data_IF_412069811419
#
_entry.id   IF_412069811419
#
_cell.length_a   1.000
_cell.length_b   1.000
_cell.length_c   1.000
_cell.angle_alpha   90.00
_cell.angle_beta   90.00
_cell.angle_gamma   90.00
#
_symmetry.space_group_name_H-M   'P 1'
#
loop_
_entity.id
_entity.type
_entity.pdbx_description
1 polymer ?
#
# COMPACT_ATOMS: atom_id res chain seq x y z
N UNK A 1 -20.76 17.01 -20.08
CA UNK A 1 -20.88 16.41 -18.45
C UNK A 1 -19.92 16.45 -17.83
N UNK A 2 -18.44 16.17 -17.81
CA UNK A 2 -17.65 16.31 -17.01
C UNK A 2 -17.25 17.53 -16.41
N UNK A 3 -17.48 18.57 -17.26
CA UNK A 3 -17.83 20.01 -16.95
C UNK A 3 -18.37 20.87 -16.38
N UNK A 4 -19.86 19.57 -15.65
CA UNK A 4 -20.74 20.04 -14.80
C UNK A 4 -20.64 19.61 -13.08
N UNK A 5 -19.85 18.19 -13.81
CA UNK A 5 -19.54 17.66 -12.51
C UNK A 5 -18.81 18.03 -11.61
N UNK A 6 -17.63 19.13 -12.40
CA UNK A 6 -16.01 19.77 -11.55
C UNK A 6 -16.97 20.85 -11.06
N UNK A 7 -17.80 21.01 -11.30
CA UNK A 7 -18.25 22.40 -10.95
C UNK A 7 -19.07 22.13 -9.64
N UNK A 8 -20.06 21.44 -9.53
CA UNK A 8 -20.70 20.57 -8.82
C UNK A 8 -20.25 20.31 -7.45
N UNK A 9 -18.87 19.18 -7.26
CA UNK A 9 -18.17 18.71 -6.38
C UNK A 9 -17.26 20.17 -5.54
N UNK A 10 -17.23 20.89 -6.47
CA UNK A 10 -16.50 22.24 -6.12
C UNK A 10 -17.65 23.26 -4.83
N UNK A 11 -18.72 23.43 -5.17
CA UNK A 11 -20.20 23.82 -4.43
C UNK A 11 -19.74 23.06 -3.29
N UNK A 12 -19.61 21.35 -3.07
CA UNK A 12 -20.24 20.95 -2.17
C UNK A 12 -18.68 21.02 -1.08
N UNK A 13 -17.45 21.44 -1.71
CA UNK A 13 -16.01 21.66 -1.10
C UNK A 13 -16.26 23.15 -0.50
N UNK A 14 -16.96 24.05 -1.57
CA UNK A 14 -16.97 25.42 -1.11
C UNK A 14 -17.95 25.17 0.60
N UNK A 15 -19.06 24.22 0.55
CA UNK A 15 -19.97 24.25 1.24
C UNK A 15 -19.01 24.04 2.70
N UNK A 16 -18.00 22.71 2.32
CA UNK A 16 -17.50 22.44 3.29
C UNK A 16 -16.72 22.82 4.00
N UNK A 17 -16.07 24.31 3.45
CA UNK A 17 -14.95 25.33 4.08
C UNK A 17 -15.76 26.37 4.83
N UNK A 18 -16.74 26.72 4.38
CA UNK A 18 -17.66 27.60 4.66
C UNK A 18 -18.28 26.79 6.20
N UNK A 19 -18.83 25.53 6.33
CA UNK A 19 -18.87 24.85 7.92
C UNK A 19 -17.88 24.91 8.75
N UNK A 20 -16.92 24.97 8.29
CA UNK A 20 -15.66 25.07 9.11
C UNK A 20 -15.49 26.21 9.49
N UNK A 21 -15.36 27.72 8.79
CA UNK A 21 -15.57 28.96 9.12
C UNK A 21 -16.69 29.10 10.14
N UNK A 22 -17.79 28.53 10.11
CA UNK A 22 -19.26 28.83 11.20
C UNK A 22 -18.70 28.39 12.04
N UNK A 23 -18.04 26.92 12.60
CA UNK A 23 -17.92 26.59 13.74
C UNK A 23 -16.51 26.88 14.41
N UNK A 24 -15.46 27.23 13.73
CA UNK A 24 -14.66 28.35 14.33
C UNK A 24 -14.30 29.31 12.92
N UNK A 25 -14.31 30.45 13.65
CA UNK A 25 -13.89 32.08 13.05
C UNK A 25 -12.72 32.17 12.79
N UNK A 26 -11.53 31.48 13.55
CA UNK A 26 -10.26 31.71 13.50
C UNK A 26 -9.81 29.60 12.85
N UNK A 27 -10.25 29.57 12.35
CA UNK A 27 -9.84 28.20 11.83
C UNK A 27 -8.78 28.70 10.96
N UNK A 28 -7.67 27.81 11.22
CA UNK A 28 -6.14 28.10 10.34
C UNK A 28 -6.44 27.82 8.86
N UNK A 29 -5.37 28.67 8.33
CA UNK A 29 -5.93 28.45 6.40
C UNK A 29 -5.57 27.31 6.02
N UNK A 30 -4.48 26.96 6.76
CA UNK A 30 -3.88 25.24 6.21
C UNK A 30 -4.70 24.27 6.13
N UNK A 31 -5.74 24.26 7.60
CA UNK A 31 -7.19 23.42 8.14
C UNK A 31 -8.15 23.62 6.25
N UNK A 32 -8.24 24.75 5.90
CA UNK A 32 -9.27 25.34 4.83
C UNK A 32 -8.54 24.70 3.85
N UNK A 33 -7.06 24.82 3.38
CA UNK A 33 -6.93 24.37 2.24
C UNK A 33 -6.66 22.82 2.21
N UNK A 34 -6.29 22.04 3.20
CA UNK A 34 -6.25 20.64 3.43
C UNK A 34 -8.01 20.06 3.08
N UNK A 35 -8.83 20.76 4.00
CA UNK A 35 -10.29 20.29 3.81
C UNK A 35 -10.50 20.22 2.01
N UNK A 36 -10.04 21.24 1.96
CA UNK A 36 -10.13 21.57 0.05
C UNK A 36 -9.41 20.67 -0.72
N UNK A 37 -8.61 19.91 -0.21
CA UNK A 37 -7.39 19.06 -1.22
C UNK A 37 -8.01 17.78 -0.77
N UNK A 38 -8.90 17.49 0.58
CA UNK A 38 -9.36 16.52 0.82
C UNK A 38 -9.91 15.89 0.50
N UNK A 39 -11.17 16.54 -0.30
CA UNK A 39 -12.35 16.28 -0.53
C UNK A 39 -12.75 16.81 -2.46
N UNK A 40 -11.80 17.51 -2.91
CA UNK A 40 -11.70 17.82 -4.11
C UNK A 40 -11.83 17.17 -5.60
N UNK A 41 -11.43 15.63 -5.16
CA UNK A 41 -11.42 14.52 -5.76
C UNK A 41 -12.42 13.39 -5.72
N UNK A 42 -13.08 13.42 -4.16
CA UNK A 42 -14.37 12.66 -4.17
C UNK A 42 -15.19 12.33 -4.94
N UNK A 43 -15.53 11.33 -5.00
CA UNK A 43 -17.29 10.98 -5.70
C UNK A 43 -18.31 11.69 -5.40
N UNK A 44 -18.71 12.75 -6.16
CA UNK A 44 -19.78 13.18 -6.09
C UNK A 44 -21.51 12.70 -5.22
N UNK A 45 -21.41 11.64 -5.46
CA UNK A 45 -22.52 10.55 -5.25
C UNK A 45 -22.22 9.88 -3.61
N UNK A 46 -20.88 9.96 -3.07
CA UNK A 46 -20.68 9.56 -1.61
C UNK A 46 -20.39 10.95 -1.15
N UNK A 47 -20.04 11.64 -1.72
CA UNK A 47 -19.66 13.07 -0.81
C UNK A 47 -21.49 14.08 -0.17
N UNK A 48 -22.61 13.28 -1.33
CA UNK A 48 -23.62 13.88 -1.39
C UNK A 48 -24.96 13.12 -0.19
N UNK A 49 -23.54 11.64 0.38
CA UNK A 49 -24.78 11.17 1.34
C UNK A 49 -24.54 12.25 3.06
N UNK A 50 -23.16 12.68 2.87
CA UNK A 50 -23.42 13.90 4.33
C UNK A 50 -23.24 15.01 3.91
N UNK A 51 -23.81 15.55 5.18
CA UNK A 51 -23.76 16.80 5.22
C UNK A 51 -22.45 17.56 5.12
N UNK A 52 -22.55 18.87 4.60
CA UNK A 52 -21.48 19.34 4.68
C UNK A 52 -20.75 19.73 6.01
N UNK A 53 -21.64 19.78 6.83
CA UNK A 53 -20.92 19.94 8.45
C UNK A 53 -20.15 18.91 9.11
N UNK A 54 -20.92 17.37 8.41
CA UNK A 54 -20.24 16.51 8.63
C UNK A 54 -18.87 15.92 8.16
N UNK A 55 -19.04 16.00 6.56
CA UNK A 55 -17.62 15.98 6.01
C UNK A 55 -16.45 17.06 6.41
N UNK A 56 -16.84 18.93 7.25
CA UNK A 56 -16.33 19.62 7.69
C UNK A 56 -15.91 18.92 9.29
N UNK A 57 -16.54 17.97 10.04
CA UNK A 57 -16.04 17.62 11.03
C UNK A 57 -15.01 16.61 10.69
N UNK A 58 -15.35 15.80 9.55
CA UNK A 58 -14.02 14.65 9.13
C UNK A 58 -12.92 15.55 9.03
N UNK A 59 -12.77 17.00 8.10
CA UNK A 59 -11.99 17.05 7.56
C UNK A 59 -10.79 17.93 8.77
N UNK A 60 -11.80 18.61 9.86
CA UNK A 60 -10.86 18.87 10.85
C UNK A 60 -10.45 17.79 11.89
N UNK A 61 -11.11 16.30 11.70
CA UNK A 61 -10.65 15.39 12.57
C UNK A 61 -8.95 14.73 11.87
N UNK A 62 -9.55 14.80 10.60
CA UNK A 62 -7.96 14.37 9.95
C UNK A 62 -7.23 15.58 10.39
N UNK A 63 -7.36 16.46 10.01
CA UNK A 63 -6.27 17.37 9.75
C UNK A 63 -5.52 18.02 11.44
N UNK A 64 -6.63 17.34 12.53
CA UNK A 64 -6.07 16.86 13.63
C UNK A 64 -4.72 16.28 13.78
N UNK A 65 -5.41 15.04 13.03
CA UNK A 65 -4.58 13.62 12.92
C UNK A 65 -3.59 13.87 12.01
N UNK A 66 -3.71 14.61 11.63
CA UNK A 66 -2.09 14.78 10.64
C UNK A 66 -0.83 15.84 11.31
N UNK A 67 -1.58 16.46 12.13
CA UNK A 67 -0.33 17.19 13.13
C UNK A 67 1.21 17.05 13.59
N UNK A 68 0.91 15.41 13.43
CA UNK A 68 2.16 14.53 13.83
C UNK A 68 2.12 13.55 13.53
N UNK A 69 3.34 13.22 12.89
CA UNK A 69 4.13 11.98 12.15
C UNK A 69 5.07 11.55 12.42
N UNK A 70 5.46 10.52 12.70
CA UNK A 70 6.79 9.99 12.37
C UNK A 70 6.89 9.77 10.70
N UNK A 71 7.83 10.21 9.72
CA UNK A 71 8.65 9.55 8.87
C UNK A 71 8.88 8.40 8.66
N UNK A 72 8.66 7.60 7.58
CA UNK A 72 8.85 6.41 7.43
C UNK A 72 7.87 5.05 7.94
N UNK A 73 6.66 5.64 9.02
CA UNK A 73 5.62 4.73 9.93
C UNK A 73 4.21 5.56 8.88
N UNK A 74 3.94 4.52 8.57
CA UNK A 74 2.59 4.59 8.64
C UNK A 74 1.43 5.01 9.78
N UNK A 75 0.88 6.34 9.94
CA UNK A 75 -0.18 6.79 11.02
C UNK A 75 -1.26 6.32 10.60
N UNK A 76 -2.26 4.95 11.38
CA UNK A 76 -3.23 4.86 11.49
C UNK A 76 -4.63 4.87 12.36
N UNK A 77 -5.39 5.26 12.17
CA UNK A 77 -6.47 6.04 13.05
C UNK A 77 -7.92 5.00 12.54
N UNK A 78 -8.61 4.06 13.28
CA UNK A 78 -10.03 3.91 13.22
C UNK A 78 -11.13 4.89 14.20
N UNK A 79 -12.23 5.76 13.34
CA UNK A 79 -12.82 6.48 14.41
C UNK A 79 -14.57 6.06 13.98
N UNK A 80 -15.20 6.33 14.97
CA UNK A 80 -16.73 6.12 14.81
C UNK A 80 -17.43 7.02 14.80
N UNK A 81 -17.80 7.88 14.21
CA UNK A 81 -18.10 9.55 14.36
C UNK A 81 -19.67 9.07 13.97
N UNK A 82 -20.29 10.13 14.71
CA UNK A 82 -21.73 10.34 14.93
C UNK A 82 -22.54 10.84 13.95
N UNK A 83 -22.73 10.64 12.64
CA UNK A 83 -23.21 11.15 11.12
C UNK A 83 -25.12 11.27 11.36
N UNK A 84 -25.20 11.93 11.82
CA UNK A 84 -27.15 11.83 11.19
C UNK A 84 -27.62 12.12 10.39
N UNK A 85 -27.04 12.23 9.41
CA UNK A 85 -27.37 12.02 7.97
C UNK A 85 -27.70 10.20 7.22
N UNK A 86 -26.74 9.57 8.35
CA UNK A 86 -26.59 8.32 7.90
C UNK A 86 -27.53 7.27 8.61
N UNK A 87 -28.30 8.28 9.51
CA UNK A 87 -28.90 7.19 10.20
C UNK A 87 -28.99 5.66 10.66
N UNK A 88 -29.51 4.55 10.35
CA UNK A 88 -29.31 3.29 9.95
C UNK A 88 -27.98 2.65 9.57
N UNK A 89 -27.21 3.82 9.23
CA UNK A 89 -26.38 3.11 8.58
C UNK A 89 -24.87 3.78 8.28
N UNK A 90 -25.02 3.89 9.80
CA UNK A 90 -23.37 4.38 10.19
C UNK A 90 -22.34 3.81 9.99
N UNK A 91 -21.41 4.53 10.17
CA UNK A 91 -19.74 3.98 9.25
C UNK A 91 -18.67 4.10 10.45
N UNK A 92 -17.46 2.91 10.30
CA UNK A 92 -16.14 3.45 10.92
C UNK A 92 -15.61 4.08 9.71
N UNK A 93 -14.64 5.15 10.17
CA UNK A 93 -13.61 6.39 8.87
C UNK A 93 -12.63 5.96 9.69
N UNK A 94 -11.85 5.52 8.59
CA UNK A 94 -10.20 4.86 8.47
C UNK A 94 -9.31 6.14 7.83
N UNK A 95 -8.48 6.73 8.89
CA UNK A 95 -7.52 7.79 8.45
C UNK A 95 -6.03 7.00 8.61
N UNK A 96 -5.73 7.40 6.95
CA UNK A 96 -4.08 6.83 6.52
C UNK A 96 -3.17 7.66 6.81
N UNK A 97 -2.35 8.24 7.17
CA UNK A 97 -0.89 9.46 6.60
C UNK A 97 0.05 8.76 6.53
N UNK A 98 1.08 8.55 5.32
CA UNK A 98 1.76 8.13 4.80
C UNK A 98 2.79 8.35 3.89
N UNK A 99 3.83 8.33 3.65
CA UNK A 99 4.90 8.65 2.84
C UNK A 99 4.22 9.01 1.37
N UNK A 100 4.72 9.56 0.42
CA UNK A 100 3.83 8.89 -1.09
C UNK A 100 4.46 7.79 -1.68
N UNK A 101 4.02 6.76 -1.73
CA UNK A 101 4.32 5.98 -2.91
C UNK A 101 3.64 4.89 -3.28
N UNK A 102 3.61 4.14 -4.71
CA UNK A 102 2.80 3.08 -5.13
C UNK A 102 2.10 2.79 -4.74
N UNK A 103 1.27 2.02 -4.90
CA UNK A 103 -0.04 0.99 -4.05
C UNK A 103 -0.56 1.15 -3.06
N UNK A 104 -0.32 2.32 -2.30
CA UNK A 104 -1.05 2.41 -0.85
C UNK A 104 -2.62 2.33 -0.95
N UNK A 105 -2.95 3.00 -1.97
CA UNK A 105 -4.79 3.09 -1.52
C UNK A 105 -5.37 1.70 -2.35
N UNK A 106 -4.99 1.40 -3.39
CA UNK A 106 -5.30 -0.07 -3.86
C UNK A 106 -5.01 -1.25 -2.65
N UNK A 107 -3.86 -1.59 -2.37
CA UNK A 107 -3.77 -2.18 -1.19
C UNK A 107 -4.78 -2.54 -0.12
N UNK A 108 -4.92 -1.08 0.21
CA UNK A 108 -6.14 -1.04 1.49
C UNK A 108 -7.55 -1.38 1.32
N UNK A 109 -7.75 -0.88 -0.21
CA UNK A 109 -9.32 -0.63 -0.76
C UNK A 109 -9.27 -2.69 -0.98
N UNK A 110 -8.38 -3.28 -1.23
CA UNK A 110 -8.10 -4.96 -1.57
C UNK A 110 -8.40 -5.55 -0.48
N UNK A 111 -7.45 -4.99 0.95
CA UNK A 111 -7.79 -5.53 1.83
C UNK A 111 -9.43 -5.21 2.93
N UNK A 112 -10.19 -3.92 2.57
CA UNK A 112 -11.34 -3.92 2.56
C UNK A 112 -12.32 -4.85 2.07
N UNK A 113 -12.03 -5.09 0.67
CA UNK A 113 -13.11 -6.15 0.13
C UNK A 113 -12.78 -7.29 0.57
N UNK A 114 -11.32 -8.23 1.16
CA UNK A 114 -11.22 -9.66 1.55
C UNK A 114 -12.27 -9.59 2.86
N UNK A 115 -12.07 -8.62 3.66
CA UNK A 115 -12.93 -7.98 4.75
C UNK A 115 -14.36 -8.43 4.34
N UNK A 116 -14.59 -8.12 2.70
CA UNK A 116 -16.26 -7.60 2.21
C UNK A 116 -16.82 -6.82 2.81
N UNK A 117 -16.22 -5.41 3.45
CA UNK A 117 -16.43 -4.34 3.85
C UNK A 117 -16.99 -3.53 3.10
N UNK A 118 -18.29 -2.71 3.00
CA UNK A 118 -18.86 -1.59 1.67
C UNK A 118 -17.84 -0.91 1.68
N UNK A 119 -17.35 -0.26 0.68
CA UNK A 119 -16.19 0.96 0.79
C UNK A 119 -17.57 2.16 0.21
N UNK A 120 -17.71 3.01 1.96
CA UNK A 120 -18.66 3.73 1.09
C UNK A 120 -18.24 5.46 1.00
N UNK A 121 -17.31 5.96 1.04
CA UNK A 121 -16.29 7.17 0.43
C UNK A 121 -15.10 6.65 0.11
N UNK A 122 -14.12 7.04 -0.34
CA UNK A 122 -12.91 7.01 -0.49
C UNK A 122 -12.32 8.59 -1.23
N UNK A 123 -11.46 9.06 -0.42
CA UNK A 123 -10.93 10.25 -0.62
C UNK A 123 -9.14 10.33 -0.55
N UNK A 124 -8.46 10.38 -1.59
CA UNK A 124 -6.71 10.14 -0.95
C UNK A 124 -6.17 11.01 -1.49
N UNK A 125 -5.73 12.57 -0.95
CA UNK A 125 -5.09 13.37 -1.83
C UNK A 125 -3.72 13.19 -1.65
N UNK A 126 -2.94 13.71 -2.29
CA UNK A 126 -1.04 13.80 -1.66
C UNK A 126 -1.09 14.83 -1.25
N UNK A 127 -0.58 15.08 -0.73
CA UNK A 127 -0.17 16.34 0.15
C UNK A 127 1.15 16.69 0.32
N UNK A 128 1.71 18.32 0.23
CA UNK A 128 2.69 18.59 0.54
C UNK A 128 3.06 19.21 2.27
N UNK A 129 4.37 18.67 2.91
CA UNK A 129 3.85 18.58 3.95
C UNK A 129 5.43 18.91 4.78
N UNK A 130 5.67 20.31 5.41
CA UNK A 130 6.83 20.19 6.00
C UNK A 130 6.77 19.84 7.56
N UNK A 131 7.33 18.86 7.95
CA UNK A 131 7.49 18.82 9.50
C UNK A 131 8.90 18.89 10.47
N UNK A 132 9.01 19.26 11.57
CA UNK A 132 10.26 19.08 12.66
C UNK A 132 10.76 17.89 11.99
N UNK A 133 11.84 17.38 13.35
CA UNK A 133 12.42 16.33 13.18
C UNK A 133 11.89 15.49 14.91
N UNK A 134 10.56 16.07 15.44
CA UNK A 134 9.93 15.40 15.75
C UNK A 134 8.49 14.82 15.42
N UNK A 135 8.43 15.28 13.47
CA UNK A 135 7.56 14.89 13.35
C UNK A 135 6.10 15.61 13.41
N UNK A 136 6.39 16.81 14.09
CA UNK A 136 5.49 17.97 13.92
C UNK A 136 5.17 18.66 12.78
N UNK A 137 4.02 19.17 12.49
CA UNK A 137 3.48 19.76 11.35
C UNK A 137 3.70 21.01 11.62
N UNK A 138 4.60 21.59 10.69
CA UNK A 138 5.20 23.32 10.48
C UNK A 138 4.66 23.95 9.60
N UNK A 139 4.02 23.32 8.42
CA UNK A 139 3.49 23.98 7.29
C UNK A 139 2.65 22.68 6.28
N UNK A 140 1.55 22.97 5.85
CA UNK A 140 1.04 22.13 4.78
C UNK A 140 1.28 22.97 3.54
N UNK A 141 1.25 22.28 2.42
CA UNK A 141 1.56 23.41 0.96
C UNK A 141 2.38 23.05 0.44
N UNK A 142 2.65 23.47 -0.71
CA UNK A 142 3.73 24.12 -1.35
C UNK A 142 5.16 24.77 -1.18
N UNK A 143 5.69 24.23 -0.72
CA UNK A 143 7.40 24.60 -0.12
C UNK A 143 8.44 23.54 -1.10
N UNK A 144 9.60 24.10 -1.22
CA UNK A 144 10.26 23.26 -1.99
C UNK A 144 11.35 22.91 -1.11
N UNK A 145 10.62 22.59 -0.13
CA UNK A 145 11.91 21.07 0.68
C UNK A 145 10.48 20.57 1.51
N UNK A 146 9.17 20.80 1.17
CA UNK A 146 8.12 19.73 1.57
C UNK A 146 8.29 18.18 1.21
N UNK A 147 7.98 16.98 1.86
CA UNK A 147 7.61 15.80 1.84
C UNK A 147 6.36 15.41 0.90
N UNK A 148 6.17 14.56 0.17
CA UNK A 148 4.90 14.17 -0.39
C UNK A 148 4.48 12.92 0.53
N UNK A 149 3.49 13.27 1.29
CA UNK A 149 2.88 12.66 2.00
C UNK A 149 1.25 11.94 1.35
N UNK A 150 0.47 11.28 1.45
CA UNK A 150 -0.47 10.10 1.09
C UNK A 150 -1.34 10.08 2.11
N UNK A 151 -2.15 10.67 1.79
CA UNK A 151 -3.41 10.71 2.66
C UNK A 151 -4.22 9.78 1.99
N UNK A 152 -5.28 8.91 2.86
CA UNK A 152 -5.98 7.96 2.90
C UNK A 152 -7.37 8.25 3.83
N UNK A 153 -8.54 8.54 3.44
CA UNK A 153 -9.58 8.39 3.86
C UNK A 153 -11.05 7.75 4.10
N UNK A 154 -11.07 6.77 4.32
CA UNK A 154 -12.19 5.66 3.95
C UNK A 154 -13.36 5.56 4.54
N UNK A 155 -14.89 6.04 4.45
CA UNK A 155 -15.71 4.83 5.27
C UNK A 155 -16.29 3.80 4.97
N UNK A 156 -15.76 2.66 5.44
CA UNK A 156 -16.99 1.34 5.49
C UNK A 156 -17.64 1.31 6.73
N UNK A 157 -18.46 0.16 6.67
CA UNK A 157 -19.39 -0.18 7.65
C UNK A 157 -18.94 -0.10 8.68
N UNK A 158 -20.24 -0.11 9.64
CA UNK A 158 -19.97 0.01 11.24
C UNK A 158 -19.09 -0.88 12.05
N UNK A 159 -18.13 -0.98 12.32
CA UNK A 159 -17.04 -1.27 13.22
C UNK A 159 -17.78 -1.17 14.72
N UNK A 160 -18.74 -1.83 15.47
CA UNK A 160 -19.01 -1.50 16.86
C UNK A 160 -17.61 -1.38 17.82
N UNK A 161 -16.89 -3.08 17.84
CA UNK A 161 -16.59 -3.64 18.74
C UNK A 161 -15.08 -2.80 18.43
N UNK A 162 -13.93 -2.89 19.58
CA UNK A 162 -12.81 -2.17 19.18
C UNK A 162 -11.83 -2.85 19.26
N UNK A 163 -11.93 -3.93 19.55
CA UNK A 163 -11.13 -5.25 19.28
C UNK A 163 -10.95 -5.97 17.70
N UNK A 164 -12.47 -5.27 17.11
CA UNK A 164 -12.24 -5.46 15.41
C UNK A 164 -11.73 -4.14 14.56
N UNK A 165 -12.01 -3.14 15.33
CA UNK A 165 -11.00 -2.01 14.89
C UNK A 165 -9.70 -2.05 14.97
N UNK A 166 -8.83 -2.29 16.11
CA UNK A 166 -7.60 -2.56 16.41
C UNK A 166 -7.23 -3.56 15.59
N UNK A 167 -7.97 -4.95 15.81
CA UNK A 167 -7.28 -5.98 14.47
C UNK A 167 -7.06 -5.22 13.02
N UNK A 168 -8.16 -4.95 12.62
CA UNK A 168 -8.32 -4.22 11.54
C UNK A 168 -6.97 -3.03 10.89
N UNK A 169 -7.13 -2.12 11.91
CA UNK A 169 -5.92 -1.32 12.21
C UNK A 169 -4.25 -2.46 12.30
N UNK A 170 -4.07 -3.16 12.39
CA UNK A 170 -2.58 -3.75 12.61
C UNK A 170 -3.05 -4.42 11.17
N UNK A 171 -3.58 -4.61 10.82
CA UNK A 171 -3.27 -5.57 9.29
C UNK A 171 -3.08 -4.93 8.22
N UNK A 172 -4.21 -3.57 8.46
CA UNK A 172 -3.74 -2.35 7.68
C UNK A 172 -2.42 -1.75 7.28
N UNK A 173 -1.76 -1.98 8.84
CA UNK A 173 -0.34 -1.67 9.41
C UNK A 173 0.50 -2.48 8.33
N UNK A 174 0.24 -4.00 8.46
CA UNK A 174 0.78 -4.84 7.90
C UNK A 174 0.93 -5.01 6.11
N UNK A 175 -0.17 -4.68 5.95
CA UNK A 175 -0.19 -4.36 4.14
C UNK A 175 0.78 -2.83 3.83
N UNK A 176 0.49 -1.90 4.89
CA UNK A 176 1.32 -0.92 4.31
C UNK A 176 2.94 -1.28 4.54
N UNK A 177 3.67 -1.78 5.37
CA UNK A 177 5.16 -2.33 5.51
C UNK A 177 4.99 -3.15 4.23
N UNK A 178 4.45 -3.96 4.18
CA UNK A 178 4.44 -4.92 3.33
C UNK A 178 4.52 -3.90 1.58
N UNK A 179 3.80 -3.40 1.45
CA UNK A 179 4.09 -2.26 0.40
C UNK A 179 5.29 -1.50 0.14
N UNK A 180 6.15 -0.97 1.46
CA UNK A 180 6.97 -0.24 1.70
C UNK A 180 7.80 -0.79 1.49
N UNK A 181 8.52 -2.27 1.48
CA UNK A 181 9.51 -2.66 2.24
C UNK A 181 9.67 -3.17 0.35
N UNK A 182 8.41 -3.82 -0.52
CA UNK A 182 8.75 -4.01 -1.79
C UNK A 182 8.66 -2.51 -3.11
N UNK A 183 8.86 -1.63 -2.41
CA UNK A 183 9.11 -0.13 -2.77
C UNK A 183 10.00 0.07 -2.90
N UNK A 184 10.60 0.43 -1.78
CA UNK A 184 12.14 0.82 -1.00
C UNK A 184 13.02 -0.57 -1.98
N UNK A 185 12.48 -1.58 -1.97
CA UNK A 185 13.87 -3.05 -2.51
C UNK A 185 13.40 -2.89 -3.93
N UNK A 186 13.10 -2.51 -4.70
CA UNK A 186 12.32 -2.38 -6.02
C UNK A 186 13.49 -2.59 -6.67
N UNK A 187 14.62 -1.59 -6.75
CA UNK A 187 15.67 -1.13 -7.68
C UNK A 187 16.48 -2.23 -7.33
N UNK A 188 16.37 -2.57 -5.79
CA UNK A 188 17.55 -4.11 -5.66
C UNK A 188 17.35 -5.29 -6.02
N UNK A 189 15.89 -5.43 -6.18
CA UNK A 189 15.12 -6.69 -6.61
C UNK A 189 15.85 -6.37 -8.22
N UNK A 190 15.34 -5.30 -9.37
CA UNK A 190 15.94 -4.97 -10.76
C UNK A 190 17.74 -5.80 -10.44
N UNK A 191 18.15 -4.63 -9.81
CA UNK A 191 19.39 -4.82 -9.91
C UNK A 191 19.98 -6.41 -10.40
N UNK A 192 19.46 -6.84 -9.26
CA UNK A 192 19.50 -8.74 -8.69
C UNK A 192 19.44 -9.57 -10.00
N UNK A 193 17.98 -9.14 -10.42
CA UNK A 193 17.97 -10.18 -11.58
C UNK A 193 19.01 -9.73 -12.64
N UNK A 194 19.13 -8.55 -13.09
CA UNK A 194 20.03 -8.19 -14.03
C UNK A 194 21.54 -8.54 -14.02
N UNK A 195 21.96 -8.71 -12.57
CA UNK A 195 23.29 -9.68 -12.29
C UNK A 195 22.84 -10.97 -12.69
N UNK A 196 21.90 -11.67 -12.45
CA UNK A 196 21.22 -13.11 -12.82
C UNK A 196 21.25 -13.50 -14.75
N UNK A 197 20.84 -12.33 -15.26
CA UNK A 197 20.54 -12.17 -17.08
C UNK A 197 22.23 -11.93 -17.10
N UNK A 198 23.16 -11.47 -16.40
CA UNK A 198 24.46 -11.12 -17.17
C UNK A 198 25.09 -12.50 -16.73
N UNK A 199 25.34 -13.41 -15.52
CA UNK A 199 25.62 -14.38 -15.09
C UNK A 199 25.54 -15.30 -16.30
N UNK A 200 24.16 -15.61 -16.71
CA UNK A 200 23.78 -16.55 -18.40
C UNK A 200 24.72 -16.32 -19.25
N UNK A 201 24.65 -14.73 -19.40
CA UNK A 201 25.82 -14.38 -20.52
C UNK A 201 27.05 -14.73 -20.90
N UNK A 202 27.45 -14.41 -19.34
CA UNK A 202 29.29 -13.84 -19.45
C UNK A 202 29.70 -15.77 -18.83
N UNK A 203 28.67 -16.40 -17.92
CA UNK A 203 29.34 -17.96 -17.75
C UNK A 203 28.34 -19.08 -17.65
N UNK A 204 27.26 -19.12 -18.67
CA UNK A 204 26.46 -20.04 -19.04
C UNK A 204 26.68 -21.41 -18.58
N UNK A 205 25.67 -21.54 -17.70
CA UNK A 205 25.71 -22.98 -17.81
C UNK A 205 25.59 -24.31 -18.45
N UNK A 206 26.16 -25.78 -18.34
CA UNK A 206 26.43 -26.00 -19.31
C UNK A 206 25.41 -27.14 -19.64
N UNK A 207 23.89 -26.36 -20.60
CA UNK A 207 22.58 -26.32 -21.02
C UNK A 207 22.81 -26.00 -22.39
N UNK A 208 21.56 -26.39 -23.61
CA UNK A 208 21.48 -26.14 -24.07
C UNK A 208 21.35 -24.55 -24.71
N UNK A 209 22.14 -23.92 -25.50
CA UNK A 209 22.26 -22.52 -26.01
C UNK A 209 20.79 -22.09 -25.86
N UNK A 210 19.81 -22.99 -26.58
CA UNK A 210 18.62 -21.93 -26.82
C UNK A 210 17.57 -22.07 -25.76
N UNK A 211 17.89 -23.02 -24.98
CA UNK A 211 17.12 -22.95 -23.58
C UNK A 211 17.89 -21.92 -22.65
N UNK A 212 19.15 -21.44 -22.93
CA UNK A 212 19.58 -19.80 -22.08
C UNK A 212 19.20 -18.80 -22.61
N UNK A 213 19.16 -19.15 -24.30
CA UNK A 213 18.62 -17.60 -24.99
C UNK A 213 17.18 -17.25 -24.42
N UNK A 214 16.38 -18.62 -24.30
CA UNK A 214 15.07 -18.67 -24.21
C UNK A 214 14.92 -17.71 -22.84
N UNK A 215 15.88 -18.25 -21.87
CA UNK A 215 15.61 -18.04 -20.19
C UNK A 215 16.35 -16.43 -20.09
N UNK A 216 16.86 -16.30 -21.07
CA UNK A 216 17.72 -14.51 -20.86
C UNK A 216 16.12 -13.46 -21.81
N UNK A 217 15.65 -13.81 -22.70
CA UNK A 217 14.48 -13.40 -23.26
C UNK A 217 14.08 -13.12 -22.46
N UNK A 218 12.90 -14.19 -21.70
CA UNK A 218 12.39 -13.91 -20.28
C UNK A 218 12.48 -13.14 -19.53
N UNK A 219 13.92 -13.31 -19.05
CA UNK A 219 14.20 -12.22 -17.79
C UNK A 219 13.87 -11.25 -17.81
N UNK A 220 14.51 -10.79 -19.30
CA UNK A 220 14.71 -9.26 -19.93
C UNK A 220 13.69 -8.88 -20.01
N UNK A 221 12.54 -9.83 -20.43
CA UNK A 221 11.21 -9.29 -20.46
C UNK A 221 10.40 -8.81 -19.03
N UNK A 222 10.59 -9.66 -17.99
CA UNK A 222 10.14 -9.15 -16.81
C UNK A 222 10.81 -7.96 -16.52
N UNK A 223 11.87 -7.05 -16.79
CA UNK A 223 12.45 -6.03 -16.21
C UNK A 223 12.42 -5.21 -17.30
N UNK A 224 11.73 -5.15 -18.47
CA UNK A 224 10.95 -4.26 -19.18
C UNK A 224 9.75 -3.68 -19.00
N UNK A 225 9.62 -3.57 -17.62
CA UNK A 225 8.14 -3.12 -16.71
C UNK A 225 6.80 -4.12 -17.07
N UNK A 226 6.90 -5.44 -17.50
CA UNK A 226 5.91 -5.79 -17.80
C UNK A 226 5.22 -7.06 -16.53
N UNK A 227 6.92 -6.88 -15.36
CA UNK A 227 6.05 -7.34 -14.07
C UNK A 227 6.44 -6.46 -13.06
N UNK A 228 5.44 -6.76 -11.75
CA UNK A 228 6.11 -5.99 -10.81
C UNK A 228 6.34 -7.47 -9.71
N UNK A 229 7.73 -7.23 -9.31
CA UNK A 229 8.56 -7.82 -8.49
C UNK A 229 8.41 -7.29 -7.18
N UNK A 230 7.39 -8.18 -6.31
CA UNK A 230 7.37 -7.88 -4.97
C UNK A 230 8.12 -8.16 -3.89
N UNK A 231 9.06 -8.96 -4.60
CA UNK A 231 9.88 -9.97 -3.03
C UNK A 231 10.60 -11.22 -4.00
N UNK A 232 11.92 -10.56 -3.42
CA UNK A 232 12.93 -11.71 -3.60
C UNK A 232 13.75 -12.67 -3.16
N UNK A 233 13.93 -13.86 -3.40
CA UNK A 233 14.72 -14.66 -2.41
C UNK A 233 16.01 -15.19 -3.29
N UNK A 234 17.08 -16.04 -2.09
CA UNK A 234 18.24 -16.39 -3.09
C UNK A 234 18.48 -18.00 -2.21
N UNK A 235 18.68 -18.70 -2.55
CA UNK A 235 18.73 -19.89 -2.12
C UNK A 235 20.22 -20.66 -2.47
N UNK A 236 20.68 -21.12 -1.80
CA UNK A 236 22.44 -22.11 -2.07
C UNK A 236 21.35 -23.41 -1.77
N UNK A 237 21.89 -24.21 -2.78
CA UNK A 237 21.31 -25.63 -2.71
C UNK A 237 22.86 -26.43 -2.88
N UNK A 238 23.17 -27.58 -1.76
CA UNK A 238 24.22 -28.51 -1.65
C UNK A 238 23.48 -29.97 -1.58
N UNK A 239 23.87 -30.58 -2.35
CA UNK A 239 23.40 -31.99 -2.62
C UNK A 239 23.38 -32.94 -1.17
N UNK A 240 24.17 -32.68 -0.23
CA UNK A 240 24.24 -33.65 1.08
C UNK A 240 23.60 -32.90 2.26
N UNK A 241 22.85 -31.65 2.17
CA UNK A 241 21.75 -31.05 3.15
C UNK A 241 20.83 -31.71 2.84
N UNK A 242 19.99 -32.05 4.05
CA UNK A 242 17.93 -32.43 4.33
C UNK A 242 17.79 -31.29 3.79
N UNK A 243 16.77 -31.40 3.30
CA UNK A 243 15.90 -29.88 2.33
C UNK A 243 15.08 -29.13 3.61
N UNK A 244 15.39 -29.91 4.84
CA UNK A 244 15.14 -28.87 6.04
C UNK A 244 15.86 -27.96 6.78
N UNK A 245 17.31 -28.11 6.39
CA UNK A 245 18.88 -27.43 6.32
C UNK A 245 18.58 -26.38 5.11
N UNK A 246 17.91 -26.06 4.11
CA UNK A 246 18.16 -24.95 3.51
C UNK A 246 18.26 -23.90 3.93
N UNK A 247 18.43 -23.16 5.41
CA UNK A 247 18.35 -21.95 5.97
C UNK A 247 20.03 -21.25 5.74
N UNK A 248 20.01 -20.75 5.31
CA UNK A 248 20.96 -19.28 5.32
C UNK A 248 21.35 -18.61 4.32
N UNK A 249 20.18 -17.96 3.85
CA UNK A 249 20.27 -16.80 3.08
C UNK A 249 19.20 -15.39 3.27
N UNK A 250 18.77 -15.55 4.36
CA UNK A 250 17.87 -14.61 5.08
C UNK A 250 18.26 -12.58 4.81
N UNK A 251 19.42 -13.05 4.44
CA UNK A 251 20.02 -11.73 4.58
C UNK A 251 20.45 -10.95 3.18
N UNK A 252 19.76 -11.46 2.16
CA UNK A 252 20.02 -11.55 0.86
C UNK A 252 18.08 -11.20 0.36
N UNK A 253 17.14 -11.60 1.11
CA UNK A 253 15.49 -11.13 0.81
C UNK A 253 15.83 -9.96 0.87
N UNK A 254 15.08 -9.65 0.02
CA UNK A 254 14.20 -8.11 -0.64
C UNK A 254 12.80 -8.40 -0.30
N UNK A 255 12.44 -7.26 -0.62
CA UNK A 255 10.85 -7.17 -0.83
C UNK A 255 10.11 -7.61 0.78
N UNK A 256 8.89 -7.76 0.25
CA UNK A 256 8.01 -9.02 1.21
C UNK A 256 8.59 -10.02 1.52
N UNK A 257 9.62 -10.53 0.58
CA UNK A 257 10.24 -11.60 0.93
C UNK A 257 11.36 -11.67 2.00
N UNK A 258 11.27 -10.35 2.63
CA UNK A 258 12.41 -10.00 3.86
C UNK A 258 11.96 -10.75 5.02
N UNK A 259 10.04 -11.18 4.80
CA UNK A 259 9.95 -11.44 6.70
C UNK A 259 9.74 -13.27 6.13
N UNK A 260 10.68 -13.97 6.53
CA UNK A 260 10.62 -15.20 6.54
C UNK A 260 10.10 -16.09 6.70
N UNK A 261 8.95 -15.37 7.22
CA UNK A 261 6.97 -16.14 7.17
C UNK A 261 6.32 -15.97 6.28
N UNK A 262 6.78 -14.76 5.80
CA UNK A 262 6.39 -14.96 3.93
C UNK A 262 6.41 -16.08 3.29
N UNK A 263 5.36 -17.33 2.68
CA UNK A 263 5.70 -18.44 2.41
C UNK A 263 4.35 -18.55 1.09
N UNK A 264 5.45 -18.63 0.07
CA UNK A 264 4.31 -18.14 -1.35
C UNK A 264 4.41 -19.51 -2.23
N UNK A 265 4.54 -20.41 -1.40
CA UNK A 265 4.53 -22.20 -1.97
C UNK A 265 3.60 -22.59 -1.40
N UNK A 266 2.37 -23.74 -2.35
CA UNK A 266 1.66 -24.24 -1.09
C UNK A 266 1.71 -25.91 -1.41
N UNK A 267 1.92 -26.69 -0.35
CA UNK A 267 1.75 -28.12 -0.44
C UNK A 267 0.62 -28.58 0.39
N UNK A 268 -0.53 -29.15 -0.58
CA UNK A 268 -1.90 -29.20 -0.26
C UNK A 268 -2.39 -28.07 0.50
N UNK A 269 -2.58 -28.45 2.10
CA UNK A 269 -2.98 -27.45 3.13
C UNK A 269 -1.82 -26.29 3.54
N UNK A 270 -0.83 -27.09 3.57
CA UNK A 270 0.50 -26.17 4.77
C UNK A 270 1.17 -25.19 3.12
N UNK A 271 1.48 -24.50 3.82
CA UNK A 271 2.44 -23.60 3.27
C UNK A 271 3.98 -23.69 3.58
N UNK A 272 5.03 -24.26 2.54
CA UNK A 272 6.24 -24.48 2.38
C UNK A 272 6.96 -23.28 1.80
N UNK A 273 8.52 -23.42 2.11
CA UNK A 273 9.35 -22.67 1.62
C UNK A 273 9.74 -23.19 0.15
N UNK A 274 10.02 -24.79 0.37
CA UNK A 274 10.03 -25.30 -1.48
C UNK A 274 9.28 -26.83 -1.63
N UNK A 275 8.70 -26.94 -2.47
CA UNK A 275 8.08 -27.94 -3.26
C UNK A 275 8.61 -29.08 -3.52
N UNK A 276 8.59 -30.22 -3.37
CA UNK A 276 8.95 -31.55 -4.40
C UNK A 276 8.93 -31.05 -5.51
N UNK A 277 8.13 -30.31 -6.73
CA UNK A 277 8.34 -29.85 -7.86
C UNK A 277 9.77 -29.05 -8.16
N UNK A 278 10.30 -28.02 -7.02
CA UNK A 278 11.12 -27.10 -6.99
C UNK A 278 11.99 -27.83 -6.43
N UNK A 279 11.60 -29.21 -5.56
CA UNK A 279 13.21 -30.22 -5.42
C UNK A 279 13.47 -30.65 -6.60
N UNK A 280 12.84 -31.18 -7.51
CA UNK A 280 13.15 -31.94 -8.38
C UNK A 280 13.44 -31.14 -9.37
N UNK A 281 12.71 -29.81 -9.57
CA UNK A 281 13.55 -28.51 -10.86
C UNK A 281 14.87 -28.35 -10.07
N UNK A 282 15.50 -28.22 -9.31
CA UNK A 282 16.86 -27.68 -8.85
C UNK A 282 17.43 -29.20 -9.40
N UNK A 283 17.22 -30.49 -9.52
CA UNK A 283 17.75 -31.72 -9.96
C UNK A 283 17.57 -31.63 -11.45
N UNK A 284 17.02 -30.77 -11.91
CA UNK A 284 17.02 -30.80 -13.76
C UNK A 284 17.66 -29.75 -14.53
N UNK A 285 18.58 -29.79 -15.57
CA UNK A 285 19.35 -28.69 -16.01
C UNK A 285 18.62 -27.81 -16.63
N UNK A 286 17.70 -27.70 -16.19
CA UNK A 286 16.52 -27.01 -16.57
C UNK A 286 16.87 -25.19 -16.14
N UNK A 287 16.91 -24.26 -16.84
CA UNK A 287 17.45 -22.35 -16.34
C UNK A 287 16.46 -22.15 -15.57
N UNK A 288 15.40 -22.47 -15.81
CA UNK A 288 14.48 -21.30 -15.26
C UNK A 288 13.00 -22.28 -14.97
N UNK A 289 11.90 -22.02 -13.91
CA UNK A 289 10.74 -22.40 -13.50
C UNK A 289 9.46 -21.53 -13.34
N UNK A 290 8.67 -21.73 -13.86
CA UNK A 290 7.69 -20.56 -13.47
C UNK A 290 6.57 -21.11 -12.90
N UNK A 291 6.58 -21.18 -11.56
CA UNK A 291 5.27 -21.70 -10.52
C UNK A 291 4.05 -20.71 -10.35
N UNK A 292 2.76 -20.69 -10.28
CA UNK A 292 1.78 -20.42 -9.82
C UNK A 292 1.85 -20.19 -8.26
N UNK A 293 2.37 -19.02 -7.65
CA UNK A 293 1.76 -18.88 -5.91
C UNK A 293 0.20 -19.04 -6.08
N UNK A 294 -0.19 -19.68 -5.19
CA UNK A 294 -1.67 -19.85 -4.66
C UNK A 294 -1.74 -19.48 -3.67
N UNK A 295 -1.09 -18.47 -2.94
CA UNK A 295 -1.28 -17.72 -2.16
C UNK A 295 -2.41 -16.10 -2.34
N UNK A 296 -3.35 -15.92 -1.71
CA UNK A 296 -4.24 -14.83 -1.80
C UNK A 296 -3.72 -13.90 -0.97
N UNK A 297 -2.74 -12.65 -1.26
CA UNK A 297 -2.45 -11.81 -0.67
C UNK A 297 -3.41 -10.92 -0.60
#
# INVERSE_FOLDING_TARGET
MADRTLNDTTDKVRAITRSLKATDKKAPADLLDFATALFARGAREDLDRLMPAELASCAASAFEFLQTRKFGEPKIRLTNPDFASLGEHPVTVIDIVNDNMPFLLDSVIDLMQDHGFDVRLVVHPIVMATRDAKGKLLHYGDNTDAARESIIHIHIDRLEAKEDRAELEAEIRAVLKQVRVAVLDWRDMQKRLSAAITSFKTTPPPIPVDQIAEAIQFLEWLLDDNFTLLGMREYTYTEDEDAAEMEKLDATALGILRDPNVKVLRRGSEMVTITPEIREFLRQSNPLIVTKANVRS
#
